data_IF_542138417158
#
_entry.id   IF_542138417158
#
_cell.length_a   1.000
_cell.length_b   1.000
_cell.length_c   1.000
_cell.angle_alpha   90.00
_cell.angle_beta   90.00
_cell.angle_gamma   90.00
#
_symmetry.space_group_name_H-M   'P 1'
#
loop_
_entity.id
_entity.type
_entity.pdbx_description
1 polymer ?
#
# COMPACT_ATOMS: atom_id res chain seq x y z
N UNK A 1 -0.59 5.80 -4.86
CA UNK A 1 -0.31 6.97 -4.74
C UNK A 1 -1.60 7.85 -5.35
N UNK A 2 -2.53 8.57 -4.59
CA UNK A 2 -3.52 9.29 -5.26
C UNK A 2 -3.52 10.45 -4.74
N UNK A 3 -3.58 11.55 -6.01
CA UNK A 3 -3.99 12.57 -5.23
C UNK A 3 -5.45 13.39 -5.36
N UNK A 4 -5.81 13.05 -4.12
CA UNK A 4 -7.03 13.32 -4.00
C UNK A 4 -7.49 14.80 -3.93
N UNK A 5 -6.68 15.89 -4.43
CA UNK A 5 -6.85 17.34 -4.73
C UNK A 5 -7.76 16.92 -6.50
N UNK A 6 -7.34 15.78 -6.89
CA UNK A 6 -7.44 15.81 -8.51
C UNK A 6 -8.25 14.32 -8.91
N UNK A 7 -8.63 13.92 -8.27
CA UNK A 7 -8.59 12.30 -7.97
C UNK A 7 -8.72 11.96 -7.00
N UNK A 8 -10.28 12.95 -6.24
CA UNK A 8 -11.33 12.18 -5.01
C UNK A 8 -11.60 10.42 -5.17
N UNK A 9 -11.70 10.13 -6.37
CA UNK A 9 -12.32 8.56 -6.50
C UNK A 9 -10.86 7.66 -6.39
N UNK A 10 -10.01 7.95 -6.32
CA UNK A 10 -8.35 6.71 -6.30
C UNK A 10 -8.66 6.45 -7.54
N UNK A 11 -9.07 6.56 -8.31
CA UNK A 11 -8.65 5.89 -9.77
C UNK A 11 -7.65 5.81 -10.53
N UNK A 12 -6.96 6.65 -10.57
CA UNK A 12 -5.40 6.80 -11.27
C UNK A 12 -4.26 6.79 -9.93
N UNK A 13 -3.49 5.41 -10.13
CA UNK A 13 -2.22 5.10 -9.66
C UNK A 13 -1.09 6.08 -10.25
N UNK A 14 -0.56 6.69 -9.17
CA UNK A 14 0.58 7.72 -9.50
C UNK A 14 1.98 7.04 -9.04
N UNK A 15 1.74 6.29 -8.72
CA UNK A 15 2.88 5.35 -7.21
C UNK A 15 4.26 5.37 -8.15
N UNK A 16 4.20 4.92 -9.53
CA UNK A 16 4.84 4.11 -10.50
C UNK A 16 5.28 5.83 -11.31
N UNK A 17 4.99 6.92 -11.10
CA UNK A 17 4.85 7.86 -12.34
C UNK A 17 5.74 9.08 -11.18
N UNK A 18 5.30 9.09 -9.97
CA UNK A 18 6.08 10.49 -8.83
C UNK A 18 6.39 8.99 -7.90
N UNK A 19 7.87 8.29 -8.24
CA UNK A 19 8.36 7.23 -7.36
C UNK A 19 9.45 7.97 -5.96
N UNK A 20 9.52 9.09 -5.78
CA UNK A 20 10.13 10.10 -4.83
C UNK A 20 8.85 10.59 -3.80
N UNK A 21 7.97 11.04 -4.29
CA UNK A 21 6.47 11.52 -3.40
C UNK A 21 6.33 10.05 -2.63
N UNK A 22 6.05 8.73 -3.69
CA UNK A 22 6.19 7.54 -2.97
C UNK A 22 6.60 6.93 -2.31
N UNK A 23 8.02 7.12 -2.07
CA UNK A 23 8.60 7.07 -0.90
C UNK A 23 8.73 8.12 0.20
N UNK A 24 8.49 9.29 -0.05
CA UNK A 24 8.44 10.10 1.40
C UNK A 24 7.36 9.96 2.01
N UNK A 25 6.12 9.50 1.53
CA UNK A 25 5.00 8.75 2.22
C UNK A 25 5.04 7.86 2.69
N UNK A 26 5.56 6.82 1.74
CA UNK A 26 5.81 5.22 2.22
C UNK A 26 7.00 5.66 3.70
N UNK A 27 7.77 6.70 4.06
CA UNK A 27 9.15 6.65 5.04
C UNK A 27 7.35 7.35 5.87
N UNK A 28 6.93 8.14 6.36
CA UNK A 28 5.88 8.98 7.09
C UNK A 28 4.60 7.81 7.60
N UNK A 29 4.46 7.17 6.78
CA UNK A 29 3.46 6.08 6.69
C UNK A 29 4.64 4.66 7.91
N UNK A 30 5.62 4.49 7.76
CA UNK A 30 6.60 3.68 8.74
C UNK A 30 7.02 4.59 10.03
N UNK A 31 7.39 5.74 10.05
CA UNK A 31 7.46 6.38 11.38
C UNK A 31 6.44 6.27 12.25
N UNK A 32 5.29 7.07 11.43
CA UNK A 32 3.87 6.27 12.23
C UNK A 32 3.66 5.56 12.80
N UNK A 33 3.52 4.19 12.05
CA UNK A 33 3.07 2.72 12.43
C UNK A 33 4.27 2.56 13.53
N UNK A 34 5.58 2.75 13.31
CA UNK A 34 6.55 2.85 14.83
C UNK A 34 6.05 3.47 15.52
N UNK A 35 5.45 5.17 15.91
CA UNK A 35 5.27 5.67 16.81
C UNK A 35 3.95 5.04 17.94
N UNK A 36 3.15 3.94 17.04
CA UNK A 36 1.98 4.14 17.65
C UNK A 36 2.11 2.33 18.03
N UNK A 37 3.37 1.57 18.04
CA UNK A 37 3.39 0.49 17.94
C UNK A 37 2.81 -0.32 17.75
N UNK A 38 2.57 0.08 16.36
CA UNK A 38 1.03 -0.90 15.02
C UNK A 38 1.99 -2.10 15.06
N UNK A 39 0.69 -3.76 15.61
CA UNK A 39 0.85 -5.11 15.43
C UNK A 39 0.81 -4.92 13.76
N UNK A 40 1.72 -5.11 13.51
CA UNK A 40 1.60 -5.67 12.00
C UNK A 40 1.39 -7.49 11.76
N UNK A 41 0.24 -7.47 11.08
CA UNK A 41 0.13 -8.59 10.65
C UNK A 41 0.94 -9.46 10.13
N UNK A 42 1.43 -10.74 10.90
CA UNK A 42 2.42 -11.79 9.74
C UNK A 42 1.92 -12.17 8.81
N UNK A 43 2.08 -13.04 7.60
CA UNK A 43 1.64 -13.59 6.48
C UNK A 43 1.55 -15.04 7.07
N UNK A 44 -0.17 -14.98 6.94
CA UNK A 44 -0.65 -16.26 7.35
C UNK A 44 0.15 -18.05 6.88
N UNK A 45 0.54 -18.63 7.51
CA UNK A 45 1.38 -19.77 7.55
C UNK A 45 0.27 -21.11 6.26
N UNK A 46 -0.93 -20.79 6.63
CA UNK A 46 -2.04 -21.82 6.10
C UNK A 46 -2.51 -21.07 4.92
N UNK A 47 -2.52 -20.01 4.53
CA UNK A 47 -2.83 -19.42 3.04
C UNK A 47 -2.42 -20.20 1.97
N UNK A 48 -3.44 -21.25 1.54
CA UNK A 48 -3.40 -21.64 0.39
C UNK A 48 -4.20 -20.83 -0.62
N UNK A 49 -3.80 -20.47 -1.51
CA UNK A 49 -3.77 -19.50 -2.77
C UNK A 49 -4.70 -20.45 -3.55
N UNK A 50 -6.25 -19.68 -3.63
CA UNK A 50 -6.97 -20.52 -5.01
C UNK A 50 -6.38 -21.00 -6.22
N UNK A 51 -6.47 -22.17 -6.25
CA UNK A 51 -5.76 -22.52 -7.94
C UNK A 51 -6.60 -21.50 -8.49
N UNK A 52 -5.85 -20.27 -9.62
CA UNK A 52 -6.47 -19.74 -10.57
C UNK A 52 -7.58 -21.10 -11.42
N UNK A 53 -9.01 -21.04 -11.52
CA UNK A 53 -9.64 -21.75 -12.21
C UNK A 53 -9.71 -21.08 -14.09
N UNK A 54 -8.92 -22.07 -14.46
CA UNK A 54 -8.95 -21.89 -16.12
C UNK A 54 -8.47 -20.88 -17.36
N UNK A 55 -7.09 -20.71 -17.54
CA UNK A 55 -6.94 -20.18 -18.72
C UNK A 55 -7.67 -21.56 -20.12
#
# INVERSE_FOLDING_TARGET
>A
LYNLKDDLSESTNLAGAEPGRSRQLHSRLRDTLASVQAQIPVPNPDYRPPKKAGQ
#
